data_IF_287580030270
#
_entry.id   IF_287580030270
#
_cell.length_a   1.000
_cell.length_b   1.000
_cell.length_c   1.000
_cell.angle_alpha   90.00
_cell.angle_beta   90.00
_cell.angle_gamma   90.00
#
_symmetry.space_group_name_H-M   'P 1'
#
loop_
_entity.id
_entity.type
_entity.pdbx_description
1 polymer ?
#
# COMPACT_ATOMS: atom_id res chain seq x y z
N UNK A 1 51.58 -24.96 -15.26
CA UNK A 1 50.87 -24.37 -13.81
C UNK A 1 49.52 -24.41 -14.22
N UNK A 2 48.73 -25.03 -14.56
CA UNK A 2 47.00 -24.92 -14.42
C UNK A 2 46.26 -23.89 -13.74
N UNK A 3 45.76 -22.72 -13.93
CA UNK A 3 44.97 -22.36 -12.70
C UNK A 3 43.52 -22.98 -12.49
N UNK A 4 43.60 -23.27 -10.76
CA UNK A 4 43.11 -23.93 -10.37
C UNK A 4 41.06 -23.62 -10.62
N UNK A 5 40.81 -23.88 -11.30
CA UNK A 5 38.86 -23.88 -11.60
C UNK A 5 37.55 -23.60 -10.65
N UNK A 6 38.61 -24.02 -9.59
CA UNK A 6 37.16 -23.96 -8.21
C UNK A 6 37.69 -22.72 -7.43
N UNK A 7 38.13 -21.40 -7.70
CA UNK A 7 37.90 -20.30 -6.76
C UNK A 7 36.80 -19.78 -7.36
N UNK A 8 36.93 -19.53 -9.11
CA UNK A 8 35.53 -19.18 -9.39
C UNK A 8 34.07 -19.45 -9.33
N UNK A 9 34.06 -20.64 -8.27
CA UNK A 9 32.67 -21.15 -8.44
C UNK A 9 31.62 -21.23 -6.95
N UNK A 10 32.94 -20.14 -5.94
CA UNK A 10 32.25 -19.08 -4.81
C UNK A 10 32.29 -17.74 -4.78
N UNK A 11 32.25 -17.19 -5.83
CA UNK A 11 31.84 -15.72 -5.96
C UNK A 11 30.36 -15.18 -6.42
N UNK A 12 30.12 -16.43 -7.30
CA UNK A 12 28.42 -16.03 -7.64
C UNK A 12 27.08 -16.47 -7.06
N UNK A 13 27.50 -17.17 -5.40
CA UNK A 13 26.53 -17.17 -4.54
C UNK A 13 26.14 -15.95 -3.90
N UNK A 14 26.86 -14.57 -4.00
CA UNK A 14 26.62 -13.55 -2.45
C UNK A 14 26.29 -12.91 -3.37
N UNK A 15 25.44 -12.96 -4.98
CA UNK A 15 25.33 -11.73 -5.69
C UNK A 15 23.63 -11.28 -5.12
N UNK A 16 22.85 -12.20 -4.59
CA UNK A 16 21.08 -12.01 -4.96
C UNK A 16 20.88 -11.46 -3.50
N UNK A 17 22.14 -11.18 -2.70
CA UNK A 17 21.16 -11.00 -1.11
C UNK A 17 21.40 -8.74 -0.93
N UNK A 18 21.27 -8.47 -2.13
CA UNK A 18 20.82 -7.02 -1.47
C UNK A 18 19.78 -6.53 -2.56
N UNK A 19 18.86 -7.07 -1.55
CA UNK A 19 17.66 -6.91 -1.54
C UNK A 19 17.19 -5.15 -1.29
N UNK A 20 16.85 -4.83 -2.83
CA UNK A 20 16.48 -3.35 -2.31
C UNK A 20 14.91 -3.53 -1.95
N UNK A 21 15.31 -2.39 -0.51
CA UNK A 21 13.54 -2.30 0.16
C UNK A 21 13.16 -1.46 -0.52
N UNK A 22 12.58 -1.71 -1.58
CA UNK A 22 11.51 -0.83 -1.80
C UNK A 22 10.54 -0.29 -1.03
N UNK A 23 9.69 1.39 -0.73
CA UNK A 23 8.79 1.53 0.27
C UNK A 23 7.36 0.73 -0.79
N UNK A 24 6.29 0.91 0.22
CA UNK A 24 5.00 0.48 -0.33
C UNK A 24 4.59 1.25 -1.55
N UNK A 25 3.64 1.06 -2.39
CA UNK A 25 2.83 1.90 -3.78
C UNK A 25 1.95 1.82 -2.55
N UNK A 26 1.14 3.37 -2.37
CA UNK A 26 0.18 3.76 -2.43
C UNK A 26 -0.63 4.78 -3.03
N UNK A 27 -2.42 4.41 -3.52
CA UNK A 27 -2.84 5.37 -3.64
C UNK A 27 -2.99 6.99 -3.02
N UNK A 28 -2.49 7.98 -4.15
CA UNK A 28 -2.22 9.47 -3.32
C UNK A 28 -2.98 10.53 -3.94
N UNK A 29 -4.28 10.78 -3.42
CA UNK A 29 -5.34 11.62 -3.59
C UNK A 29 -6.39 12.26 -2.48
N UNK A 30 -6.59 13.49 -2.88
CA UNK A 30 -7.60 14.14 -2.06
C UNK A 30 -8.92 14.67 -2.54
N UNK A 31 -9.86 14.02 -1.87
CA UNK A 31 -11.16 14.78 -2.40
C UNK A 31 -11.84 15.36 -1.08
N UNK A 32 -12.79 16.98 -1.82
CA UNK A 32 -13.64 17.47 -0.51
C UNK A 32 -14.85 17.86 -0.92
N UNK A 33 -15.90 17.72 -0.78
CA UNK A 33 -17.12 17.68 -1.11
C UNK A 33 -17.27 16.91 -2.88
N UNK A 34 -17.03 16.15 -2.67
CA UNK A 34 -17.01 15.57 -4.32
C UNK A 34 -15.90 15.88 -5.03
N UNK A 35 -15.49 16.88 -5.19
CA UNK A 35 -14.43 17.55 -6.26
C UNK A 35 -13.44 16.31 -6.66
N UNK A 36 -13.19 15.29 -6.23
CA UNK A 36 -12.16 14.49 -6.77
C UNK A 36 -12.94 12.94 -6.50
N UNK A 37 -13.82 12.31 -7.76
CA UNK A 37 -14.83 11.49 -7.31
C UNK A 37 -14.42 10.09 -7.92
N UNK A 38 -12.66 10.07 -8.47
CA UNK A 38 -11.55 9.45 -8.67
C UNK A 38 -11.02 8.88 -7.14
N UNK A 39 -11.27 9.46 -6.09
CA UNK A 39 -10.65 9.73 -4.79
C UNK A 39 -11.22 8.96 -4.06
N UNK A 40 -12.67 8.80 -4.13
CA UNK A 40 -14.08 8.91 -2.92
C UNK A 40 -14.05 7.12 -3.29
N UNK A 41 -15.12 6.54 -2.52
CA UNK A 41 -15.41 5.46 -2.60
C UNK A 41 -17.06 5.58 -3.00
N UNK A 42 -17.11 4.08 -4.10
CA UNK A 42 -16.27 2.93 -4.45
C UNK A 42 -15.03 3.44 -5.25
N UNK A 43 -14.01 2.81 -4.86
CA UNK A 43 -12.58 2.98 -5.37
C UNK A 43 -12.45 2.58 -6.81
N UNK A 44 -12.49 2.81 -7.66
CA UNK A 44 -12.22 1.91 -8.92
C UNK A 44 -10.75 1.88 -9.45
N UNK A 45 -10.29 0.72 -9.04
CA UNK A 45 -9.07 0.11 -9.45
C UNK A 45 -8.49 -0.24 -10.96
N UNK A 46 -8.25 1.24 -11.71
CA UNK A 46 -8.81 0.76 -13.03
C UNK A 46 -7.77 1.88 -14.09
N UNK A 47 -7.14 1.83 -15.37
CA UNK A 47 -6.52 2.53 -16.32
C UNK A 47 -6.58 3.81 -16.02
N UNK A 48 -7.51 4.61 -15.62
CA UNK A 48 -8.22 6.55 -15.03
C UNK A 48 -7.74 6.46 -13.62
N UNK A 49 -7.59 5.56 -12.94
CA UNK A 49 -6.73 5.52 -11.06
C UNK A 49 -5.32 5.48 -11.38
N UNK A 50 -4.85 4.92 -12.72
CA UNK A 50 -3.44 3.86 -12.30
C UNK A 50 -2.32 5.42 -11.72
N UNK A 51 -2.80 7.03 -12.30
CA UNK A 51 -1.85 7.97 -12.43
C UNK A 51 -2.00 8.13 -10.76
N UNK A 52 -3.17 7.39 -10.01
CA UNK A 52 -2.83 8.09 -8.54
C UNK A 52 -2.10 6.87 -7.68
N UNK A 53 -0.99 6.04 -8.36
CA UNK A 53 -0.40 5.26 -7.39
C UNK A 53 0.72 5.94 -7.68
N UNK A 54 1.31 6.42 -6.14
CA UNK A 54 2.56 6.63 -6.03
C UNK A 54 3.28 5.35 -5.76
N UNK A 55 4.18 5.37 -6.59
CA UNK A 55 5.29 3.86 -6.16
C UNK A 55 6.48 4.34 -5.04
N UNK A 56 7.36 3.09 -4.69
CA UNK A 56 8.24 3.67 -3.50
C UNK A 56 7.83 5.03 -2.62
N UNK A 57 6.57 4.61 -2.03
CA UNK A 57 6.01 5.63 -1.59
C UNK A 57 6.37 6.53 -0.59
N UNK A 58 6.82 8.06 -0.79
CA UNK A 58 7.92 8.87 0.67
C UNK A 58 7.11 9.63 1.28
N UNK A 59 6.94 9.65 2.81
CA UNK A 59 6.41 10.31 3.60
C UNK A 59 7.58 11.22 4.46
N UNK A 60 7.87 12.52 3.86
CA UNK A 60 8.76 13.49 3.99
C UNK A 60 10.21 12.73 3.16
N UNK A 61 10.98 12.73 4.23
CA UNK A 61 12.32 11.96 4.03
C UNK A 61 12.39 10.99 4.04
N UNK A 62 11.08 9.97 4.20
CA UNK A 62 11.33 8.76 4.96
C UNK A 62 10.24 7.83 3.78
N UNK A 63 10.98 6.92 3.68
CA UNK A 63 9.83 5.25 2.75
C UNK A 63 8.67 4.99 3.81
N UNK A 64 7.87 4.99 3.10
CA UNK A 64 6.49 4.98 3.59
C UNK A 64 5.99 3.70 3.75
N UNK A 65 5.75 2.94 5.02
CA UNK A 65 5.68 1.44 5.26
C UNK A 65 4.24 1.09 5.13
N UNK A 66 3.35 2.60 5.42
CA UNK A 66 1.67 2.12 5.86
C UNK A 66 1.21 2.81 4.29
N UNK A 67 -0.15 2.63 4.08
CA UNK A 67 -0.86 3.38 2.98
C UNK A 67 -2.14 3.56 3.99
N UNK A 68 -2.34 5.00 4.22
CA UNK A 68 -3.69 5.64 4.81
C UNK A 68 -4.66 5.56 3.95
N UNK A 69 -6.06 5.83 4.24
CA UNK A 69 -7.34 6.27 3.90
C UNK A 69 -8.29 7.08 5.09
N UNK A 70 -8.48 8.04 4.53
CA UNK A 70 -9.29 8.83 5.56
C UNK A 70 -10.47 9.38 5.17
N UNK A 71 -11.87 9.45 5.87
CA UNK A 71 -12.88 9.55 4.83
C UNK A 71 -13.70 10.39 6.25
N UNK A 72 -14.13 11.24 5.93
CA UNK A 72 -15.19 12.22 7.20
C UNK A 72 -15.87 13.40 6.39
N UNK A 73 -16.12 14.08 7.78
CA UNK A 73 -16.46 15.49 7.74
C UNK A 73 -15.53 16.47 8.60
N UNK A 74 -15.48 17.53 8.19
CA UNK A 74 -15.31 18.64 9.40
C UNK A 74 -16.10 19.14 10.10
N UNK A 75 -15.94 20.18 10.89
CA UNK A 75 -16.72 20.96 11.83
C UNK A 75 -17.89 21.92 10.99
N UNK A 76 -17.21 22.30 9.71
CA UNK A 76 -18.11 23.19 8.80
C UNK A 76 -19.17 22.39 8.05
N UNK A 77 -19.28 20.72 8.23
CA UNK A 77 -20.17 20.19 7.35
C UNK A 77 -19.93 20.01 5.85
N UNK A 78 -18.42 20.51 5.50
CA UNK A 78 -17.86 19.71 4.02
C UNK A 78 -17.29 18.55 4.28
N UNK A 79 -17.31 17.26 3.82
CA UNK A 79 -16.24 16.03 2.99
C UNK A 79 -15.32 15.65 3.27
N UNK A 80 -14.75 14.95 3.76
CA UNK A 80 -12.93 14.84 3.63
C UNK A 80 -12.76 13.61 3.01
N UNK A 81 -12.27 13.36 1.97
CA UNK A 81 -11.32 11.70 1.37
C UNK A 81 -9.93 12.01 1.20
N UNK A 82 -9.17 11.06 1.97
CA UNK A 82 -7.54 11.58 1.76
C UNK A 82 -7.52 9.97 1.34
N UNK A 83 -6.55 9.76 0.55
CA UNK A 83 -5.67 8.60 -0.07
C UNK A 83 -4.08 9.12 0.36
N UNK A 84 -3.32 8.64 0.95
CA UNK A 84 -1.66 8.90 1.22
C UNK A 84 -1.31 7.67 1.81
N UNK A 85 0.78 8.10 1.81
CA UNK A 85 1.35 7.18 2.35
C UNK A 85 1.54 7.60 4.04
N UNK A 86 1.81 6.81 4.72
CA UNK A 86 2.45 7.09 6.08
C UNK A 86 3.78 6.30 6.77
N UNK A 87 4.79 6.88 7.52
CA UNK A 87 5.74 5.89 8.05
C UNK A 87 5.43 5.15 9.40
N UNK A 88 3.87 5.44 9.84
CA UNK A 88 3.77 4.81 10.99
C UNK A 88 1.85 4.17 10.77
N UNK A 89 1.74 3.21 11.33
CA UNK A 89 0.91 2.51 11.79
C UNK A 89 -0.39 3.08 12.70
N UNK A 90 -1.32 3.67 12.23
CA UNK A 90 -2.32 4.22 12.80
C UNK A 90 -3.56 3.16 12.78
N UNK A 91 -3.56 2.11 12.48
CA UNK A 91 -4.41 1.18 12.81
C UNK A 91 -5.62 1.54 12.11
N UNK A 92 -7.16 1.25 12.58
CA UNK A 92 -8.61 1.38 12.35
C UNK A 92 -9.17 1.53 13.39
N UNK A 93 -9.42 3.54 13.40
CA UNK A 93 -10.42 3.52 14.64
C UNK A 93 -11.12 5.06 13.78
N UNK A 94 -12.16 4.68 14.41
CA UNK A 94 -13.45 6.16 13.99
C UNK A 94 -13.85 6.98 14.90
N UNK A 95 -13.80 8.24 14.72
CA UNK A 95 -14.39 9.08 15.55
C UNK A 95 -13.99 10.76 15.33
N UNK A 96 -13.67 11.70 16.46
CA UNK A 96 -12.43 12.72 16.15
C UNK A 96 -11.06 12.63 15.84
N UNK A 97 -10.71 12.56 14.64
CA UNK A 97 -9.42 12.51 14.28
C UNK A 97 -8.93 14.04 13.87
N UNK A 98 -7.96 14.41 14.67
CA UNK A 98 -7.06 15.94 14.12
C UNK A 98 -6.02 15.41 13.01
N UNK A 99 -6.41 15.54 11.83
CA UNK A 99 -4.98 15.39 10.73
C UNK A 99 -4.52 16.80 10.08
N UNK A 100 -2.83 16.42 9.67
CA UNK A 100 -2.15 17.25 9.41
C UNK A 100 -2.25 17.35 8.04
N UNK A 101 -2.75 18.42 7.33
CA UNK A 101 -2.23 18.59 5.78
C UNK A 101 -1.38 19.89 5.67
N UNK A 102 -1.03 19.95 4.49
CA UNK A 102 -0.32 20.65 4.17
C UNK A 102 -0.17 22.32 4.60
N UNK A 103 -1.61 22.49 4.77
CA UNK A 103 -1.83 23.78 5.16
C UNK A 103 -2.71 24.14 6.75
N UNK A 104 -2.04 23.02 7.63
CA UNK A 104 -2.52 23.37 9.15
C UNK A 104 -3.35 22.02 9.49
N UNK A 105 -3.47 21.94 10.67
CA UNK A 105 -4.32 20.44 11.10
C UNK A 105 -5.89 21.04 11.44
N UNK A 106 -6.21 20.13 10.88
CA UNK A 106 -8.03 19.75 10.52
C UNK A 106 -8.59 18.80 11.81
N UNK A 107 -9.82 19.32 12.59
CA UNK A 107 -10.61 18.27 12.97
C UNK A 107 -11.21 17.61 12.11
N UNK A 108 -11.45 16.05 12.06
CA UNK A 108 -12.78 15.52 11.15
C UNK A 108 -13.46 14.68 11.85
N UNK A 109 -14.45 14.00 12.33
CA UNK A 109 -15.42 13.04 12.19
C UNK A 109 -15.41 12.42 11.67
N UNK A 110 -15.24 10.94 11.54
CA UNK A 110 -14.38 9.84 10.14
C UNK A 110 -13.93 8.72 10.66
N UNK A 111 -13.64 7.68 9.74
CA UNK A 111 -12.51 6.95 10.13
C UNK A 111 -11.29 7.06 9.27
N UNK A 112 -10.20 6.55 9.67
CA UNK A 112 -8.86 6.10 9.70
C UNK A 112 -8.90 5.13 9.61
N UNK A 113 -7.84 4.14 8.49
CA UNK A 113 -7.56 3.07 8.05
C UNK A 113 -6.11 3.29 7.37
N UNK A 114 -5.44 2.22 8.14
CA UNK A 114 -3.79 1.88 7.22
C UNK A 114 -3.73 0.35 7.29
N UNK A 115 -2.85 0.30 6.39
CA UNK A 115 -2.82 -1.06 5.65
C UNK A 115 -0.91 -1.27 5.03
N UNK A 116 -0.79 -2.55 4.88
CA UNK A 116 1.13 -2.22 4.88
C UNK A 116 1.34 -3.05 3.52
N UNK A 117 0.18 -3.11 2.51
CA UNK A 117 0.82 -3.60 1.39
C UNK A 117 0.47 -2.88 -0.11
N UNK A 118 1.03 -2.80 -1.24
CA UNK A 118 1.08 -1.98 -2.26
C UNK A 118 -0.63 -2.03 -3.09
N UNK A 119 -1.08 -1.10 -2.95
CA UNK A 119 -2.29 -0.27 -3.34
C UNK A 119 -3.50 -0.57 -2.10
N UNK A 120 -3.65 -1.43 -0.98
CA UNK A 120 -4.10 -1.34 -0.05
C UNK A 120 -5.42 -0.34 0.30
N UNK A 121 -4.65 1.02 0.17
CA UNK A 121 -5.73 1.69 0.70
C UNK A 121 -6.97 2.37 -0.62
N UNK A 122 -7.28 1.27 -1.21
CA UNK A 122 -7.77 1.39 -2.62
C UNK A 122 -9.60 1.48 -2.23
N UNK A 123 -9.74 -0.04 -0.99
CA UNK A 123 -10.68 -0.12 -0.08
C UNK A 123 -10.92 -1.35 -0.90
N UNK A 124 -10.82 -1.91 -2.07
CA UNK A 124 -11.41 -2.69 -2.70
C UNK A 124 -9.98 -3.87 -1.66
N UNK A 125 -11.08 -4.90 -0.25
CA UNK A 125 -10.46 -5.84 -0.11
C UNK A 125 -10.49 -7.06 -1.21
N UNK A 126 -9.10 -7.35 -2.05
CA UNK A 126 -9.21 -8.47 -2.64
C UNK A 126 -8.80 -9.42 -1.17
N UNK A 127 -9.83 -10.28 -0.90
CA UNK A 127 -9.48 -11.24 -0.16
C UNK A 127 -8.69 -12.35 -1.12
N UNK A 128 -7.38 -11.89 -1.02
CA UNK A 128 -6.50 -13.26 -1.45
C UNK A 128 -6.66 -14.27 -0.09
N UNK A 129 -7.22 -15.04 -0.63
CA UNK A 129 -7.44 -16.09 0.02
C UNK A 129 -6.36 -17.27 -0.06
N UNK A 130 -5.56 -16.97 0.20
CA UNK A 130 -4.28 -17.46 1.20
C UNK A 130 -4.69 -19.43 1.05
N UNK A 131 -6.11 -19.56 1.38
CA UNK A 131 -6.20 -21.10 1.42
C UNK A 131 -6.31 -21.70 0.45
N UNK A 132 -6.64 -20.62 -0.56
CA UNK A 132 -6.69 -21.04 -1.66
C UNK A 132 -5.99 -21.39 -2.60
N UNK A 133 -4.67 -20.64 -2.29
CA UNK A 133 -3.38 -20.91 -3.15
C UNK A 133 -2.76 -22.30 -2.70
N UNK A 134 -2.89 -22.47 -1.34
CA UNK A 134 -2.73 -24.03 -0.58
C UNK A 134 -2.75 -24.52 -1.47
N UNK A 135 -4.05 -24.80 -1.59
CA UNK A 135 -5.21 -25.80 -1.95
C UNK A 135 -4.52 -26.36 -3.68
N UNK A 136 -4.93 -25.00 -4.37
CA UNK A 136 -4.03 -25.54 -5.54
C UNK A 136 -2.93 -25.95 -5.68
N UNK A 137 -1.89 -25.46 -4.94
CA UNK A 137 -0.37 -26.29 -4.35
C UNK A 137 -0.27 -27.61 -4.52
N UNK A 138 -1.36 -27.89 -3.14
CA UNK A 138 -1.32 -29.54 -3.28
C UNK A 138 -2.30 -30.48 -4.46
N UNK A 139 -3.10 -29.59 -5.07
CA UNK A 139 -3.81 -30.61 -6.05
C UNK A 139 -2.92 -30.68 -7.49
N UNK A 140 -2.12 -29.78 -7.58
CA UNK A 140 -1.43 -29.96 -8.32
C UNK A 140 0.01 -30.71 -7.91
N UNK A 141 0.45 -30.75 -7.01
CA UNK A 141 1.33 -31.54 -6.31
C UNK A 141 1.36 -33.49 -5.91
N UNK A 142 -0.20 -33.52 -6.46
CA UNK A 142 -0.84 -34.83 -6.22
C UNK A 142 -0.84 -35.37 -7.59
N UNK A 143 -1.38 -34.21 -8.77
CA UNK A 143 -1.48 -34.57 -9.98
C UNK A 143 0.29 -34.73 -10.42
N UNK A 144 0.42 -34.51 -10.23
CA UNK A 144 2.45 -34.94 -10.67
C UNK A 144 3.15 -35.96 -10.28
N UNK A 145 2.24 -36.40 -9.22
CA UNK A 145 2.86 -37.93 -8.63
C UNK A 145 1.78 -38.83 -8.74
N UNK A 146 0.80 -38.60 -9.95
CA UNK A 146 0.41 -39.61 -10.67
C UNK A 146 0.85 -40.06 -12.01
#
# INVERSE_FOLDING_TARGET
MRPDSKLWSRVYILSPLLGYVLGIDCYQCYSFNGMNEKCEDPFQTDVTTEHLIKRDCLYGYFRGNYCIKLRGTKKDGSTIFVRDCSDNDWGRHCGDITFEFHHGKEDIKGCLETCDYDGCNSGNKLITNRHVIWIVSLLIGIILRL
#
